data_IF_678174685092
#
_entry.id   IF_678174685092
#
_cell.length_a   1.000
_cell.length_b   1.000
_cell.length_c   1.000
_cell.angle_alpha   90.00
_cell.angle_beta   90.00
_cell.angle_gamma   90.00
#
_symmetry.space_group_name_H-M   'P 1'
#
loop_
_entity.id
_entity.type
_entity.pdbx_description
1 polymer ?
#
# COMPACT_ATOMS: atom_id res chain seq x y z
N UNK A 1 -20.10 -0.25 -31.00
CA UNK A 1 -20.66 -0.05 -30.13
C UNK A 1 -21.01 -0.90 -28.66
N UNK A 2 -21.42 -2.00 -29.48
CA UNK A 2 -20.95 -3.49 -28.46
C UNK A 2 -19.95 -3.54 -27.67
N UNK A 3 -18.96 -3.81 -28.88
CA UNK A 3 -17.56 -3.99 -28.25
C UNK A 3 -17.16 -3.33 -26.86
N UNK A 4 -17.31 -1.76 -27.36
CA UNK A 4 -16.84 -0.70 -26.11
C UNK A 4 -17.91 -0.90 -24.85
N UNK A 5 -19.12 -1.28 -25.12
CA UNK A 5 -20.00 -1.50 -23.55
C UNK A 5 -19.33 -2.64 -22.98
N UNK A 6 -19.14 -3.68 -23.44
CA UNK A 6 -18.76 -4.87 -23.36
C UNK A 6 -17.36 -4.97 -22.34
N UNK A 7 -16.16 -3.99 -23.29
CA UNK A 7 -14.75 -3.85 -22.80
C UNK A 7 -14.76 -2.87 -21.52
N UNK A 8 -16.20 -2.11 -21.35
CA UNK A 8 -16.10 -1.38 -20.36
C UNK A 8 -16.83 -2.16 -18.98
N UNK A 9 -17.61 -2.75 -19.39
CA UNK A 9 -18.61 -4.14 -18.41
C UNK A 9 -16.76 -4.87 -17.82
N UNK A 10 -16.47 -5.34 -18.64
CA UNK A 10 -15.31 -6.04 -18.06
C UNK A 10 -14.46 -5.46 -17.37
N UNK A 11 -14.31 -4.32 -17.55
CA UNK A 11 -13.00 -3.59 -16.70
C UNK A 11 -13.88 -3.21 -15.58
N UNK A 12 -15.21 -3.01 -15.18
CA UNK A 12 -15.87 -2.56 -14.41
C UNK A 12 -16.14 -4.01 -13.47
N UNK A 13 -15.96 -4.76 -13.95
CA UNK A 13 -16.07 -5.87 -13.25
C UNK A 13 -14.71 -6.54 -12.55
N UNK A 14 -13.46 -6.58 -13.67
CA UNK A 14 -12.55 -6.24 -12.92
C UNK A 14 -12.40 -5.65 -12.11
N UNK A 15 -12.55 -4.31 -11.63
CA UNK A 15 -12.33 -3.42 -10.32
C UNK A 15 -13.52 -4.09 -9.70
N UNK A 16 -14.27 -4.85 -9.32
CA UNK A 16 -14.71 -5.27 -8.35
C UNK A 16 -14.04 -6.29 -7.23
N UNK A 17 -13.04 -5.45 -6.63
CA UNK A 17 -12.00 -5.94 -5.58
C UNK A 17 -12.07 -7.30 -4.93
N UNK A 18 -11.21 -8.21 -4.25
CA UNK A 18 -11.56 -8.97 -3.65
C UNK A 18 -11.39 -8.70 -2.67
N UNK A 19 -12.65 -9.14 -2.39
CA UNK A 19 -13.12 -8.93 -0.54
C UNK A 19 -12.03 -8.95 0.33
N UNK A 20 -11.50 -8.16 1.30
CA UNK A 20 -10.98 -8.69 2.17
C UNK A 20 -10.95 -8.82 3.15
N UNK A 21 -10.47 -10.19 3.45
CA UNK A 21 -10.66 -11.45 4.30
C UNK A 21 -11.21 -11.01 5.98
N UNK A 22 -12.42 -11.73 6.32
CA UNK A 22 -13.32 -11.06 7.53
C UNK A 22 -12.14 -11.17 8.64
N UNK A 23 -11.61 -11.75 8.64
CA UNK A 23 -10.54 -12.25 9.87
C UNK A 23 -10.18 -11.35 10.85
N UNK A 24 -9.82 -11.22 11.55
CA UNK A 24 -9.28 -10.38 12.58
C UNK A 24 -7.86 -11.09 12.56
N UNK A 25 -6.73 -9.82 12.14
CA UNK A 25 -5.27 -10.04 11.96
C UNK A 25 -4.43 -10.73 12.89
N UNK A 26 -5.45 -11.29 14.20
CA UNK A 26 -4.65 -11.76 15.59
C UNK A 26 -4.90 -13.10 15.13
N UNK A 27 -5.92 -13.70 14.34
CA UNK A 27 -5.70 -15.13 13.91
C UNK A 27 -5.31 -15.38 12.69
N UNK A 28 -4.61 -14.92 12.36
CA UNK A 28 -3.18 -15.38 11.61
C UNK A 28 -2.20 -15.68 12.10
N UNK A 29 -1.54 -15.59 13.23
CA UNK A 29 -0.61 -15.82 14.31
C UNK A 29 -0.76 -15.65 15.49
N UNK A 30 -1.54 -16.38 16.21
CA UNK A 30 -2.00 -16.11 17.64
C UNK A 30 -1.18 -16.78 18.15
N UNK A 31 -0.44 -17.53 18.75
CA UNK A 31 1.03 -17.61 19.06
C UNK A 31 1.93 -16.47 19.44
N UNK A 32 2.40 -15.99 18.30
CA UNK A 32 3.37 -14.87 17.96
C UNK A 32 2.61 -13.46 18.34
N UNK A 33 1.35 -13.59 18.53
CA UNK A 33 0.78 -12.42 19.33
C UNK A 33 0.39 -12.48 20.60
N UNK A 34 0.54 -13.71 20.79
CA UNK A 34 0.89 -13.54 22.30
C UNK A 34 1.87 -13.85 22.90
N UNK A 35 3.40 -13.89 22.50
CA UNK A 35 4.98 -13.88 22.70
C UNK A 35 5.09 -12.83 22.73
N UNK A 36 4.27 -11.54 21.61
CA UNK A 36 4.60 -9.84 21.69
C UNK A 36 3.92 -9.49 23.14
N UNK A 37 2.53 -10.20 23.51
CA UNK A 37 2.46 -9.42 24.80
C UNK A 37 2.64 -9.79 25.77
N UNK A 38 3.33 -11.02 26.17
CA UNK A 38 4.09 -11.44 27.06
C UNK A 38 5.35 -10.74 27.29
N UNK A 39 5.91 -10.51 25.95
CA UNK A 39 7.11 -9.15 26.05
C UNK A 39 7.07 -8.33 26.26
N UNK A 40 5.94 -7.48 26.39
CA UNK A 40 5.72 -6.21 26.37
C UNK A 40 5.37 -6.08 27.72
N UNK A 41 4.64 -7.31 28.79
CA UNK A 41 4.01 -7.47 30.29
C UNK A 41 5.09 -7.62 31.28
N UNK A 42 6.40 -8.23 30.46
CA UNK A 42 7.97 -8.47 30.92
C UNK A 42 8.72 -7.38 30.60
N UNK A 43 8.11 -6.71 29.63
CA UNK A 43 9.06 -4.83 29.65
C UNK A 43 8.55 -3.84 30.81
N UNK A 44 7.18 -4.30 30.34
CA UNK A 44 6.31 -3.31 31.77
C UNK A 44 6.80 -3.59 33.07
N UNK A 45 7.11 -4.67 33.48
CA UNK A 45 7.37 -5.50 34.68
C UNK A 45 9.03 -4.86 34.99
N UNK A 46 9.77 -4.53 34.06
CA UNK A 46 10.97 -3.94 33.98
C UNK A 46 11.89 -5.52 34.08
N UNK A 47 11.24 -6.67 33.60
CA UNK A 47 11.69 -8.22 33.70
C UNK A 47 12.67 -7.75 32.26
N UNK A 48 14.06 -7.15 32.14
CA UNK A 48 14.89 -7.33 31.25
C UNK A 48 15.42 -8.51 31.22
N UNK A 49 15.68 -9.27 32.07
CA UNK A 49 16.81 -10.49 31.48
C UNK A 49 15.73 -11.34 30.81
N UNK A 50 14.09 -11.43 31.27
CA UNK A 50 12.99 -12.15 30.43
C UNK A 50 13.11 -11.78 28.99
N UNK A 51 12.81 -10.29 28.60
CA UNK A 51 13.05 -9.84 27.20
C UNK A 51 13.98 -9.99 26.57
N UNK A 52 15.47 -10.18 27.30
CA UNK A 52 16.74 -10.20 26.77
C UNK A 52 16.49 -11.85 26.17
N UNK A 53 16.67 -12.65 26.88
CA UNK A 53 16.37 -14.26 26.75
C UNK A 53 15.87 -14.42 25.54
N UNK A 54 14.76 -13.65 25.11
CA UNK A 54 13.73 -13.69 23.59
C UNK A 54 14.31 -13.19 22.59
N UNK A 55 15.72 -12.40 22.66
CA UNK A 55 16.06 -11.40 21.79
C UNK A 55 17.21 -12.47 21.04
N UNK A 56 17.17 -12.20 19.71
CA UNK A 56 17.94 -12.79 18.90
C UNK A 56 19.71 -12.67 19.48
N UNK A 57 20.26 -12.98 19.17
CA UNK A 57 21.52 -12.58 19.84
C UNK A 57 22.28 -11.20 19.11
N UNK A 58 22.18 -11.07 18.26
CA UNK A 58 22.38 -9.69 17.57
C UNK A 58 21.92 -8.57 17.82
N UNK A 59 21.04 -8.42 18.44
CA UNK A 59 20.35 -7.45 19.85
C UNK A 59 20.52 -7.39 20.87
N UNK A 60 21.83 -8.12 21.54
CA UNK A 60 22.32 -8.23 22.73
C UNK A 60 23.61 -7.44 22.95
N UNK A 61 23.15 -6.07 22.69
CA UNK A 61 23.99 -4.94 22.63
C UNK A 61 24.44 -4.81 24.18
N UNK A 62 25.66 -3.95 24.68
CA UNK A 62 26.52 -3.82 25.46
C UNK A 62 25.27 -2.54 26.33
N UNK A 63 24.81 -1.90 25.48
CA UNK A 63 23.02 -0.92 25.67
C UNK A 63 21.79 -1.26 25.89
N UNK A 64 22.04 -2.69 25.78
CA UNK A 64 20.47 -3.48 25.81
C UNK A 64 19.97 -2.94 26.68
N UNK A 65 20.23 -3.56 27.76
CA UNK A 65 19.47 -2.92 28.85
C UNK A 65 19.16 -1.58 29.55
N UNK A 66 19.88 -0.58 28.98
CA UNK A 66 19.55 1.43 28.89
C UNK A 66 18.44 0.88 27.87
N UNK A 67 18.81 0.59 26.98
CA UNK A 67 17.43 0.51 25.62
C UNK A 67 15.99 0.00 25.82
N UNK A 68 16.32 -0.65 26.64
CA UNK A 68 14.83 -1.74 27.72
C UNK A 68 14.48 -0.84 28.46
N UNK A 69 15.30 0.04 29.56
CA UNK A 69 14.84 1.37 30.30
C UNK A 69 13.99 1.95 29.84
N UNK A 70 14.66 2.64 28.44
CA UNK A 70 13.92 3.68 27.72
C UNK A 70 12.83 2.85 27.51
N UNK A 71 12.45 1.89 26.89
CA UNK A 71 11.93 1.50 26.17
C UNK A 71 9.88 1.51 27.33
N UNK A 72 10.61 0.75 28.49
CA UNK A 72 9.89 0.40 29.56
C UNK A 72 8.85 1.68 29.85
N UNK A 73 9.78 2.87 29.80
CA UNK A 73 9.71 4.02 30.60
C UNK A 73 8.60 5.06 29.51
N UNK A 74 8.30 4.40 28.43
CA UNK A 74 7.24 4.77 27.37
C UNK A 74 6.11 3.86 27.45
N UNK A 75 5.92 2.78 28.54
CA UNK A 75 4.84 2.10 28.94
C UNK A 75 4.03 2.85 29.79
N UNK A 76 2.81 3.23 29.94
CA UNK A 76 2.14 4.02 30.78
C UNK A 76 1.71 2.97 31.95
N UNK A 77 1.75 3.64 33.31
CA UNK A 77 1.02 3.07 34.06
C UNK A 77 0.23 2.47 34.50
N UNK A 78 -0.14 1.08 34.85
CA UNK A 78 -0.80 0.02 35.27
C UNK A 78 -1.65 -0.64 33.50
N UNK A 79 -2.70 -1.62 33.85
CA UNK A 79 -3.03 -1.70 32.71
C UNK A 79 -3.41 -1.55 31.65
N UNK A 80 -3.29 -2.08 30.43
CA UNK A 80 -4.58 -1.18 29.34
C UNK A 80 -6.15 -1.19 29.03
N UNK A 81 -6.62 -0.46 28.72
CA UNK A 81 -8.33 -0.75 28.59
C UNK A 81 -8.74 -1.52 28.01
N UNK A 82 -7.89 -1.90 26.94
CA UNK A 82 -8.21 -2.55 25.12
C UNK A 82 -6.82 -2.96 24.52
N UNK A 83 -6.50 -4.30 24.42
CA UNK A 83 -5.26 -4.35 23.47
C UNK A 83 -5.83 -5.29 21.79
N UNK A 84 -5.15 -4.57 20.95
CA UNK A 84 -6.10 -4.83 19.85
C UNK A 84 -4.69 -5.50 19.08
N UNK A 85 -4.64 -6.27 17.94
CA UNK A 85 -3.66 -6.77 17.01
C UNK A 85 -4.19 -5.98 15.48
N UNK A 86 -3.16 -4.57 15.41
CA UNK A 86 -3.74 -3.77 13.75
C UNK A 86 -3.37 -4.03 12.87
N UNK A 87 -2.22 -5.48 12.93
CA UNK A 87 -1.55 -5.38 11.66
C UNK A 87 -0.73 -6.88 11.74
N UNK A 88 -0.94 -7.97 10.83
CA UNK A 88 0.30 -9.33 11.03
C UNK A 88 0.62 -9.38 9.82
N UNK A 89 1.90 -9.76 9.58
CA UNK A 89 2.24 -9.80 7.92
C UNK A 89 3.78 -11.19 8.26
N UNK A 90 2.99 -11.86 7.31
CA UNK A 90 3.95 -13.03 7.33
C UNK A 90 5.04 -13.55 6.16
N UNK A 91 5.98 -13.27 6.20
CA UNK A 91 6.87 -13.88 4.96
C UNK A 91 7.55 -14.69 5.41
N UNK A 92 7.20 -15.88 4.54
CA UNK A 92 8.54 -17.37 4.02
C UNK A 92 9.46 -16.98 3.39
N UNK A 93 10.67 -17.38 3.82
CA UNK A 93 11.49 -17.62 2.87
C UNK A 93 12.04 -19.49 3.40
N UNK A 94 12.77 -20.09 2.41
CA UNK A 94 13.37 -21.32 2.21
C UNK A 94 13.95 -21.43 3.93
N UNK A 95 14.16 -20.60 4.20
CA UNK A 95 15.01 -21.15 5.66
C UNK A 95 14.64 -20.08 6.64
N UNK A 96 13.78 -19.56 6.80
CA UNK A 96 13.05 -18.50 8.07
C UNK A 96 11.87 -18.71 8.00
N UNK A 97 10.95 -18.13 8.63
CA UNK A 97 9.44 -17.69 8.70
C UNK A 97 9.85 -15.97 9.33
N UNK A 98 9.45 -15.23 8.72
CA UNK A 98 9.23 -13.94 9.43
C UNK A 98 7.87 -13.21 9.40
N UNK A 99 7.58 -13.22 10.97
CA UNK A 99 6.50 -12.45 11.67
C UNK A 99 6.14 -10.77 11.94
N UNK A 100 5.71 -10.26 11.00
CA UNK A 100 5.62 -8.60 11.30
C UNK A 100 3.87 -8.14 12.16
N UNK A 101 4.23 -7.84 13.43
CA UNK A 101 3.32 -7.96 14.26
C UNK A 101 3.35 -6.25 14.93
N UNK A 102 1.89 -5.84 14.31
CA UNK A 102 1.69 -4.32 15.22
C UNK A 102 0.46 -4.42 16.20
N UNK A 103 0.68 -4.28 17.22
CA UNK A 103 -0.49 -4.35 18.28
C UNK A 103 -0.58 -2.79 18.52
N UNK A 104 -1.81 -2.06 19.31
CA UNK A 104 -2.16 -1.14 19.93
C UNK A 104 -3.16 -1.44 20.79
N UNK A 105 -2.15 -0.59 21.96
CA UNK A 105 -2.86 -0.67 23.41
C UNK A 105 -3.52 0.70 23.99
N UNK A 106 -4.98 0.34 24.54
CA UNK A 106 -5.33 1.98 24.73
C UNK A 106 -5.22 1.94 26.09
N UNK A 107 -4.78 2.75 26.55
CA UNK A 107 -5.07 3.75 28.09
C UNK A 107 -5.89 4.53 28.36
N UNK A 108 -6.13 4.84 29.45
CA UNK A 108 -6.95 6.48 29.67
C UNK A 108 -7.18 7.20 28.95
N UNK A 109 -5.51 7.56 29.03
CA UNK A 109 -5.17 9.29 28.51
C UNK A 109 -4.34 9.12 27.36
N UNK A 110 -3.72 7.85 26.75
CA UNK A 110 -3.29 7.72 25.81
C UNK A 110 -2.78 6.20 25.06
N UNK A 111 -2.15 6.19 24.01
CA UNK A 111 -2.13 4.77 23.30
C UNK A 111 -0.72 4.52 23.09
N UNK A 112 -0.29 2.84 22.94
CA UNK A 112 0.88 2.48 22.76
C UNK A 112 0.83 1.42 21.74
N UNK A 113 1.47 1.79 20.76
CA UNK A 113 2.05 0.78 19.51
C UNK A 113 3.21 0.52 19.61
N UNK A 114 3.35 -1.45 19.72
CA UNK A 114 3.94 -1.76 20.03
C UNK A 114 4.25 -2.45 18.47
N UNK A 115 5.64 -2.51 18.07
CA UNK A 115 5.50 -3.28 16.38
C UNK A 115 7.08 -4.61 16.64
N UNK A 116 6.80 -5.51 16.50
CA UNK A 116 7.39 -6.52 16.36
C UNK A 116 8.06 -6.67 15.62
N UNK A 117 9.27 -7.95 15.33
CA UNK A 117 9.71 -9.05 13.97
C UNK A 117 10.24 -9.98 14.79
N UNK A 118 9.02 -11.02 14.37
CA UNK A 118 9.94 -12.36 15.00
C UNK A 118 10.19 -12.75 13.91
N UNK A 119 11.66 -14.09 14.09
CA UNK A 119 11.62 -14.74 13.18
C UNK A 119 11.70 -16.29 13.89
N UNK A 120 11.16 -17.26 12.91
CA UNK A 120 11.33 -18.05 13.35
C UNK A 120 12.37 -19.47 12.73
N UNK A 121 13.30 -19.92 12.93
CA UNK A 121 14.26 -21.07 12.39
C UNK A 121 14.15 -22.02 13.22
N UNK A 122 14.36 -23.47 12.52
CA UNK A 122 14.49 -24.83 13.57
C UNK A 122 13.45 -25.03 14.32
N UNK A 123 12.43 -24.18 14.47
CA UNK A 123 11.58 -24.80 15.73
C UNK A 123 11.79 -23.53 16.68
N UNK A 124 13.09 -22.65 16.70
CA UNK A 124 12.80 -21.42 17.47
C UNK A 124 12.69 -20.89 16.98
N UNK A 125 11.84 -19.31 18.15
CA UNK A 125 11.46 -18.28 17.49
C UNK A 125 12.15 -16.89 18.74
N UNK A 126 12.72 -16.57 18.21
CA UNK A 126 13.46 -14.83 18.69
C UNK A 126 12.97 -13.64 17.90
N UNK A 127 13.57 -12.28 18.75
CA UNK A 127 12.84 -11.18 18.45
C UNK A 127 13.58 -10.69 17.94
N UNK A 128 13.73 -9.89 16.46
CA UNK A 128 15.04 -9.76 15.53
C UNK A 128 14.48 -8.36 15.50
N UNK A 129 13.17 -7.47 15.95
CA UNK A 129 13.34 -6.32 16.57
C UNK A 129 11.91 -6.44 17.53
N UNK A 130 11.59 -5.01 18.52
CA UNK A 130 10.79 -4.77 19.26
C UNK A 130 10.80 -3.12 19.21
N UNK A 131 10.12 -2.78 19.32
CA UNK A 131 9.85 -1.19 19.11
C UNK A 131 8.31 -0.52 20.05
N UNK A 132 8.12 -0.04 21.24
CA UNK A 132 7.43 0.75 21.39
C UNK A 132 7.22 2.39 21.30
N UNK A 133 6.15 2.78 20.77
CA UNK A 133 5.82 3.94 20.48
C UNK A 133 4.88 4.66 21.13
N UNK A 134 4.88 5.72 21.77
CA UNK A 134 3.70 6.32 22.68
C UNK A 134 2.87 6.99 21.34
N UNK A 135 1.68 6.87 21.14
CA UNK A 135 1.00 7.73 20.41
C UNK A 135 -0.38 8.33 20.75
N UNK A 136 -0.85 9.65 20.64
CA UNK A 136 -1.93 10.84 21.42
C UNK A 136 -3.60 9.96 20.57
N UNK A 137 -3.63 9.13 20.32
CA UNK A 137 -4.97 8.83 19.91
C UNK A 137 -4.34 7.23 19.01
N UNK A 138 -6.14 6.65 18.71
CA UNK A 138 -5.76 5.41 18.05
C UNK A 138 -5.16 5.64 16.67
N UNK A 139 -4.24 4.20 16.00
CA UNK A 139 -3.97 4.37 14.49
C UNK A 139 -5.26 4.23 13.53
N UNK A 140 -6.25 4.03 14.44
CA UNK A 140 -7.47 4.02 13.30
C UNK A 140 -7.80 5.49 12.85
N UNK A 141 -7.70 6.49 14.52
CA UNK A 141 -7.85 7.61 14.47
C UNK A 141 -6.71 8.89 13.60
N UNK A 142 -5.32 8.10 13.94
CA UNK A 142 -4.40 8.75 12.48
C UNK A 142 -4.39 8.47 11.69
N UNK A 143 -5.16 7.37 11.06
CA UNK A 143 -4.66 7.04 9.47
C UNK A 143 -6.03 7.07 8.85
N UNK A 144 -7.10 7.66 9.83
CA UNK A 144 -8.54 8.01 9.45
C UNK A 144 -8.32 8.81 7.90
N UNK A 145 -8.61 8.93 6.97
CA UNK A 145 -8.99 9.71 5.73
C UNK A 145 -9.75 10.94 5.94
N UNK A 146 -8.89 12.16 6.14
CA UNK A 146 -9.62 13.54 6.70
C UNK A 146 -8.64 14.74 5.26
N UNK A 147 -9.45 14.97 4.89
CA UNK A 147 -9.04 16.27 4.27
C UNK A 147 -8.48 17.34 4.58
N UNK A 148 -8.86 17.51 5.94
CA UNK A 148 -8.33 18.77 6.89
C UNK A 148 -7.05 18.81 7.55
N UNK A 149 -6.50 19.86 7.40
CA UNK A 149 -5.05 19.81 8.13
C UNK A 149 -3.64 19.62 7.14
N UNK A 150 -4.25 19.14 6.03
CA UNK A 150 -3.50 18.57 4.51
C UNK A 150 -2.82 19.84 4.14
N UNK A 151 -1.59 19.22 3.51
CA UNK A 151 -0.50 20.59 2.50
C UNK A 151 -1.18 20.70 1.33
N UNK A 152 -0.70 21.76 0.51
CA UNK A 152 -1.31 21.68 -0.54
C UNK A 152 -0.48 20.52 -1.71
N UNK A 153 0.61 19.66 -1.27
CA UNK A 153 1.27 18.55 -1.63
C UNK A 153 -0.13 17.24 -1.88
N UNK A 154 -0.47 17.54 -0.88
CA UNK A 154 -1.58 16.25 -0.77
C UNK A 154 -2.37 16.67 -1.96
N UNK A 155 -3.50 17.37 -1.84
CA UNK A 155 -4.13 17.88 -2.97
C UNK A 155 -4.30 18.27 -4.12
N UNK A 156 -3.10 18.48 -4.90
CA UNK A 156 -2.22 17.93 -6.09
C UNK A 156 -2.08 16.90 -6.46
N UNK A 157 -1.63 16.16 -5.23
CA UNK A 157 -1.44 14.82 -5.56
C UNK A 157 -3.04 13.73 -5.80
N UNK A 158 -4.15 14.16 -4.90
CA UNK A 158 -5.30 13.49 -4.76
C UNK A 158 -5.95 14.24 -6.72
N UNK A 159 -5.73 15.33 -6.30
CA UNK A 159 -6.59 15.88 -8.02
C UNK A 159 -5.83 15.10 -8.65
N UNK A 160 -4.31 14.79 -9.32
CA UNK A 160 -3.86 13.87 -10.36
C UNK A 160 -4.58 12.76 -10.18
N UNK A 161 -4.15 11.90 -8.93
CA UNK A 161 -5.24 10.38 -8.76
C UNK A 161 -6.43 10.58 -9.08
N UNK A 162 -7.12 11.59 -9.31
CA UNK A 162 -8.50 11.56 -9.60
C UNK A 162 -8.44 12.11 -11.55
N UNK A 163 -7.39 13.01 -11.68
CA UNK A 163 -7.24 13.76 -13.33
C UNK A 163 -6.42 12.67 -14.08
N UNK A 164 -5.29 11.83 -13.70
CA UNK A 164 -4.73 10.87 -14.95
C UNK A 164 -5.42 9.83 -14.90
N UNK A 165 -6.94 8.68 -14.12
CA UNK A 165 -7.47 8.03 -15.07
C UNK A 165 -8.20 8.35 -15.34
N UNK A 166 -9.33 9.72 -15.16
CA UNK A 166 -10.07 10.34 -15.97
C UNK A 166 -9.75 10.70 -17.36
N UNK A 167 -8.89 11.11 -17.30
CA UNK A 167 -7.40 11.57 -18.84
C UNK A 167 -7.39 10.70 -19.59
N UNK A 168 -6.95 9.48 -19.30
CA UNK A 168 -6.84 7.53 -19.68
C UNK A 168 -8.37 7.74 -20.65
N UNK A 169 -8.93 7.33 -19.77
CA UNK A 169 -10.49 6.66 -20.13
C UNK A 169 -11.47 7.81 -21.31
N UNK A 170 -10.67 8.84 -21.09
CA UNK A 170 -11.14 9.82 -22.08
C UNK A 170 -10.10 9.85 -23.67
N UNK A 171 -8.87 9.53 -23.14
CA UNK A 171 -7.78 9.72 -24.49
C UNK A 171 -8.38 7.64 -24.75
N UNK A 172 -8.43 6.90 -24.18
CA UNK A 172 -8.82 5.90 -24.26
C UNK A 172 -10.25 5.63 -25.30
N UNK A 173 -11.38 5.94 -25.01
CA UNK A 173 -12.07 6.62 -25.77
C UNK A 173 -12.20 7.64 -27.18
N UNK A 174 -11.33 8.86 -27.35
CA UNK A 174 -10.84 9.17 -28.26
C UNK A 174 -9.56 8.50 -29.06
N UNK A 175 -9.25 7.35 -28.64
CA UNK A 175 -7.94 6.41 -29.57
C UNK A 175 -8.86 5.51 -30.28
N UNK A 176 -10.07 4.96 -29.68
CA UNK A 176 -11.16 3.89 -30.23
C UNK A 176 -11.79 4.97 -31.23
N UNK A 177 -11.95 6.12 -31.10
CA UNK A 177 -12.54 6.71 -31.95
C UNK A 177 -11.67 7.44 -33.81
N UNK A 178 -10.33 7.37 -33.34
CA UNK A 178 -9.75 8.11 -34.23
C UNK A 178 -9.24 6.64 -34.84
N UNK A 179 -9.29 7.10 -36.28
CA UNK A 179 -8.61 6.47 -37.57
C UNK A 179 -7.47 6.11 -37.49
N UNK A 180 -7.09 4.82 -37.15
CA UNK A 180 -5.23 4.88 -36.98
C UNK A 180 -5.17 3.32 -37.67
N UNK A 181 -4.11 3.35 -38.70
CA UNK A 181 -4.13 2.77 -40.00
C UNK A 181 -3.68 0.97 -39.46
N UNK A 182 -2.56 1.23 -38.57
CA UNK A 182 -1.94 -0.25 -37.76
C UNK A 182 -2.29 -0.39 -36.48
N UNK A 183 -2.31 -1.23 -36.07
CA UNK A 183 -2.22 -2.18 -34.70
C UNK A 183 -3.01 -1.21 -33.76
N UNK A 184 -3.62 -0.58 -34.03
CA UNK A 184 -4.48 -0.02 -32.95
C UNK A 184 -4.93 -0.14 -31.31
N UNK A 185 -4.52 -1.42 -31.55
CA UNK A 185 -4.97 -2.26 -30.43
C UNK A 185 -3.78 -2.03 -29.28
N UNK A 186 -2.58 -2.33 -30.12
CA UNK A 186 -1.60 -1.64 -29.14
C UNK A 186 -1.26 -0.22 -28.70
N UNK A 187 -2.13 0.61 -29.43
CA UNK A 187 -2.20 2.06 -29.04
C UNK A 187 -3.17 2.35 -28.13
N UNK A 188 -4.17 1.39 -27.76
CA UNK A 188 -5.31 1.77 -26.74
C UNK A 188 -4.48 1.21 -25.55
N UNK A 189 -3.58 -0.21 -25.40
CA UNK A 189 -3.05 -0.85 -24.53
C UNK A 189 -1.86 0.09 -23.69
N UNK A 190 -1.11 1.07 -24.81
CA UNK A 190 0.05 1.82 -24.38
C UNK A 190 -0.52 3.10 -23.82
N UNK A 191 -1.79 3.20 -24.30
CA UNK A 191 -2.68 4.46 -23.55
C UNK A 191 -3.11 4.07 -22.08
N UNK A 192 -3.23 3.27 -21.65
CA UNK A 192 -3.89 2.12 -20.36
C UNK A 192 -3.15 2.33 -19.54
N UNK A 193 -1.61 2.17 -19.73
CA UNK A 193 -0.70 2.12 -18.87
C UNK A 193 -0.07 3.25 -18.66
N UNK A 194 0.43 3.73 -17.26
CA UNK A 194 0.73 4.38 -16.57
C UNK A 194 2.22 4.04 -16.40
N UNK A 195 3.59 4.32 -16.24
CA UNK A 195 5.09 4.25 -15.91
C UNK A 195 5.31 5.66 -14.95
N UNK A 196 6.18 5.19 -14.43
CA UNK A 196 6.61 5.28 -13.21
C UNK A 196 5.70 5.75 -12.46
N UNK A 197 5.73 4.96 -11.61
CA UNK A 197 4.78 5.24 -9.71
C UNK A 197 5.11 6.41 -9.00
N UNK A 198 4.20 6.92 -8.45
CA UNK A 198 4.68 7.89 -7.63
C UNK A 198 3.73 7.32 -6.07
N UNK A 199 4.32 7.21 -5.03
CA UNK A 199 3.07 6.60 -4.18
C UNK A 199 3.58 8.16 -2.80
N UNK A 200 2.19 8.20 -2.32
CA UNK A 200 2.34 9.07 -0.65
C UNK A 200 1.37 8.76 -0.25
N UNK A 201 2.09 8.93 1.06
CA UNK A 201 0.85 8.16 2.17
C UNK A 201 -0.09 9.73 2.87
N UNK A 202 -0.81 9.30 2.51
CA UNK A 202 -1.85 10.48 2.83
C UNK A 202 -2.03 10.95 4.51
N UNK A 203 -1.17 10.29 5.31
CA UNK A 203 -1.65 10.51 6.77
C UNK A 203 0.00 11.52 6.62
N UNK A 204 1.17 11.20 6.69
CA UNK A 204 2.13 11.59 7.14
C UNK A 204 2.93 12.51 5.88
N UNK A 205 2.40 12.83 4.41
CA UNK A 205 2.83 13.11 3.45
C UNK A 205 3.86 12.73 2.99
N UNK A 206 4.62 11.67 3.56
CA UNK A 206 5.88 10.73 3.11
C UNK A 206 5.70 10.39 1.40
N UNK A 207 6.43 10.84 0.37
CA UNK A 207 5.92 10.01 -0.78
C UNK A 207 7.44 9.32 -1.71
N UNK A 208 7.22 8.39 -2.31
CA UNK A 208 8.59 7.71 -2.64
C UNK A 208 8.47 7.40 -4.68
N UNK A 209 9.35 7.23 -5.21
CA UNK A 209 8.77 6.68 -6.63
C UNK A 209 9.94 5.39 -6.87
N UNK A 210 8.90 5.02 -7.76
CA UNK A 210 9.31 3.69 -8.80
C UNK A 210 9.19 3.88 -9.91
N UNK A 211 10.87 4.17 -10.95
CA UNK A 211 11.11 4.44 -12.19
C UNK A 211 10.70 3.43 -13.15
N UNK A 212 10.64 2.03 -12.76
CA UNK A 212 10.34 0.68 -13.37
C UNK A 212 9.19 0.36 -12.64
N UNK A 213 7.74 0.93 -13.45
CA UNK A 213 6.59 -0.04 -12.80
C UNK A 213 5.47 0.53 -13.92
N UNK A 214 4.71 -0.49 -13.50
CA UNK A 214 3.37 -0.29 -15.38
C UNK A 214 1.79 -0.59 -14.15
N UNK A 215 1.55 0.65 -13.74
CA UNK A 215 0.23 0.82 -13.55
C UNK A 215 -0.93 1.38 -14.91
N UNK A 216 -2.04 -0.07 -14.43
CA UNK A 216 -3.27 0.58 -15.21
C UNK A 216 -4.02 1.78 -15.35
N UNK A 217 -4.72 2.43 -15.80
CA UNK A 217 -5.20 3.82 -15.40
C UNK A 217 -4.59 4.57 -14.95
N UNK A 218 -3.08 4.74 -14.89
CA UNK A 218 -1.84 5.33 -14.37
C UNK A 218 -2.76 6.11 -12.83
N UNK A 219 -3.63 5.15 -11.85
CA UNK A 219 -3.69 5.66 -10.40
C UNK A 219 -4.37 4.87 -9.55
N UNK A 220 -4.30 4.94 -7.85
CA UNK A 220 -5.08 4.03 -7.94
C UNK A 220 -4.64 4.23 -5.94
N UNK A 221 -5.09 3.37 -4.99
CA UNK A 221 -4.76 2.96 -3.86
C UNK A 221 -4.30 2.18 -3.07
N UNK A 222 -3.54 1.60 -2.20
CA UNK A 222 -3.52 1.03 -1.48
C UNK A 222 -3.67 1.48 0.69
N UNK A 223 -4.06 -0.16 1.22
CA UNK A 223 -4.36 -0.37 2.05
C UNK A 223 -3.99 -1.12 2.76
N UNK A 224 -2.71 -1.66 3.88
CA UNK A 224 -2.34 -2.63 3.96
C UNK A 224 -3.19 -3.76 4.98
N UNK A 225 -3.75 -2.62 5.62
CA UNK A 225 -5.00 -3.45 6.81
C UNK A 225 -6.34 -2.21 7.55
N UNK A 226 -6.94 -2.81 8.15
CA UNK A 226 -7.89 -1.58 8.50
C UNK A 226 -7.62 0.22 8.99
N UNK A 227 -6.57 -0.58 10.10
CA UNK A 227 -5.54 0.40 10.85
C UNK A 227 -4.27 0.97 9.85
N UNK A 228 -4.14 0.88 8.74
CA UNK A 228 -3.15 1.36 7.77
C UNK A 228 -3.20 2.77 7.20
N UNK A 229 -2.04 3.24 7.36
CA UNK A 229 -2.33 4.73 6.42
C UNK A 229 -2.63 4.56 4.40
N UNK A 230 -3.54 5.11 4.09
CA UNK A 230 -3.91 4.74 2.58
C UNK A 230 -3.00 5.60 1.91
N UNK A 231 -2.83 4.69 1.08
CA UNK A 231 -1.33 5.05 0.29
C UNK A 231 -1.81 5.29 -1.13
N UNK A 232 -1.96 6.73 -1.50
CA UNK A 232 -2.53 6.87 -3.03
C UNK A 232 -0.93 6.49 -4.18
N UNK A 233 -1.11 6.33 -5.14
CA UNK A 233 -0.46 5.88 -6.20
C UNK A 233 -0.90 6.36 -7.51
N UNK A 234 0.04 7.66 -8.03
CA UNK A 234 -0.13 7.91 -9.49
C UNK A 234 1.03 7.50 -10.14
N UNK A 235 0.59 7.26 -11.58
CA UNK A 235 2.26 7.36 -12.59
C UNK A 235 1.63 8.07 -13.98
N UNK A 236 3.11 7.90 -14.44
CA UNK A 236 2.93 9.31 -15.61
C UNK A 236 2.24 8.46 -16.82
N UNK A 237 1.42 9.40 -17.26
CA UNK A 237 0.39 8.52 -18.54
C UNK A 237 0.90 8.86 -19.83
N UNK A 238 2.43 8.46 -20.16
CA UNK A 238 3.12 8.59 -21.32
C UNK A 238 2.49 8.20 -22.38
N UNK A 239 1.59 6.76 -22.17
CA UNK A 239 0.65 6.64 -23.70
C UNK A 239 0.05 7.50 -24.25
N UNK A 240 -0.78 8.26 -22.97
CA UNK A 240 -1.97 9.04 -23.43
C UNK A 240 -1.08 10.21 -24.06
N UNK A 241 -0.13 10.74 -23.42
CA UNK A 241 0.65 12.15 -24.22
C UNK A 241 1.09 12.06 -25.36
N UNK A 242 1.79 10.49 -25.43
CA UNK A 242 2.36 9.93 -26.92
C UNK A 242 0.70 10.08 -28.00
N UNK A 243 0.11 9.73 -27.76
CA UNK A 243 -1.15 8.95 -28.55
C UNK A 243 -1.67 10.74 -29.37
N UNK A 244 -1.77 11.72 -28.18
CA UNK A 244 -1.76 13.22 -28.57
C UNK A 244 -1.08 13.45 -29.37
N UNK A 245 0.10 13.74 -28.89
CA UNK A 245 0.95 14.18 -30.12
C UNK A 245 1.03 13.64 -30.54
N UNK A 246 0.83 12.16 -31.59
CA UNK A 246 0.59 11.69 -33.03
C UNK A 246 -0.90 11.64 -33.70
N UNK A 247 -1.70 12.08 -32.40
CA UNK A 247 -2.61 11.70 -33.20
C UNK A 247 -3.56 12.59 -34.25
N UNK A 248 -3.20 13.97 -34.90
CA UNK A 248 -2.71 14.40 -36.57
C UNK A 248 -2.26 13.72 -37.05
N UNK A 249 -1.06 12.95 -37.02
CA UNK A 249 -0.61 11.92 -37.99
C UNK A 249 -1.36 11.02 -38.52
N UNK A 250 -2.24 10.08 -37.26
CA UNK A 250 -2.85 8.91 -37.67
C UNK A 250 -4.22 9.12 -38.49
N UNK A 251 -4.59 10.61 -38.34
CA UNK A 251 -5.88 11.12 -38.99
C UNK A 251 -5.38 11.50 -40.69
N UNK A 252 -4.26 12.13 -40.72
CA UNK A 252 -3.42 11.93 -42.19
C UNK A 252 -3.31 11.18 -42.85
N UNK A 253 -2.65 10.52 -42.29
CA UNK A 253 -2.45 8.93 -43.08
C UNK A 253 -3.81 8.15 -43.58
N UNK A 254 -4.82 8.17 -42.40
CA UNK A 254 -6.16 7.35 -42.91
C UNK A 254 -6.64 8.14 -44.04
N UNK A 255 -6.78 9.16 -43.97
CA UNK A 255 -7.32 10.31 -45.36
C UNK A 255 -6.21 10.46 -46.38
N UNK A 256 -4.99 9.64 -46.29
CA UNK A 256 -4.19 9.20 -47.53
C UNK A 256 -4.44 8.08 -47.63
N UNK A 257 -4.83 7.16 -47.27
CA UNK A 257 -4.65 5.42 -47.88
C UNK A 257 -5.54 5.58 -49.04
N UNK A 258 -5.13 4.90 -49.92
CA UNK A 258 -5.81 4.70 -51.10
C UNK A 258 -6.87 3.69 -50.93
N UNK A 259 -8.50 4.63 -51.47
CA UNK A 259 -9.67 3.79 -51.66
C UNK A 259 -9.35 2.24 -52.17
N UNK A 260 -9.44 1.42 -51.46
CA UNK A 260 -8.78 -0.27 -52.22
C UNK A 260 -10.38 -0.27 -52.84
N UNK A 261 -10.46 -0.12 -54.24
CA UNK A 261 -11.53 -0.06 -55.35
C UNK A 261 -12.54 -1.68 -54.72
N UNK A 262 -14.08 -1.25 -54.68
CA UNK A 262 -15.00 -2.04 -54.82
C UNK A 262 -14.65 -3.17 -55.53
N UNK A 263 -14.04 -4.50 -55.45
CA UNK A 263 -14.49 -5.49 -55.65
C UNK A 263 -15.64 -5.66 -56.33
N UNK A 264 -15.95 -5.36 -57.84
CA UNK A 264 -16.61 -5.64 -58.39
C UNK A 264 -17.24 -7.14 -58.70
N UNK A 265 -18.34 -7.61 -58.30
CA UNK A 265 -18.72 -9.19 -58.68
C UNK A 265 -20.38 -8.83 -58.83
#
# INVERSE_FOLDING_TARGET
MRIVATAFLALAALLSGCNASQDSPASIAPQETQRVRDAVDELARQDFPAVEARLAPRLRTADLQQNLGRMAALIPPGPPQSTETVGVQVLKTDSATFHHLTLEYEYPQSWLVVSAMLEQRDGAVVFNALQVTPASQSLAATHRFSLEGKTPGHYLFLALAIGIPLGIVYTLWVCVRTPIPKRKWLWCAVVAVGVVQCYLDWTTGAWSAQWLSLQLLGAGFVKAGPQAPLILTISAPLGALAFWVRRRSFVRAASAAPQAAPDAR
#
